data_IF_017358093354
#
_entry.id   IF_017358093354
#
_cell.length_a   1.000
_cell.length_b   1.000
_cell.length_c   1.000
_cell.angle_alpha   90.00
_cell.angle_beta   90.00
_cell.angle_gamma   90.00
#
_symmetry.space_group_name_H-M   'P 1'
#
loop_
_entity.id
_entity.type
_entity.pdbx_description
1 polymer ?
#
# COMPACT_ATOMS: atom_id res chain seq x y z
N UNK A 1 17.81 42.58 8.44
CA UNK A 1 16.42 42.97 7.54
C UNK A 1 15.72 41.60 7.57
N UNK A 2 14.80 41.04 7.70
CA UNK A 2 14.30 40.29 7.05
C UNK A 2 13.47 40.51 5.62
N UNK A 3 13.90 39.55 5.27
CA UNK A 3 13.21 39.99 3.55
C UNK A 3 11.45 39.81 3.60
N UNK A 4 10.57 40.99 2.73
CA UNK A 4 9.37 40.36 2.88
C UNK A 4 8.88 40.40 1.66
N UNK A 5 8.29 38.78 1.54
CA UNK A 5 8.06 38.40 0.51
C UNK A 5 6.54 37.49 0.75
N UNK A 6 5.41 37.12 -0.31
CA UNK A 6 3.98 36.35 0.39
C UNK A 6 4.67 35.05 0.70
N UNK A 7 4.09 34.24 1.29
CA UNK A 7 4.34 33.23 1.81
C UNK A 7 4.45 31.97 0.10
N UNK A 8 2.94 32.28 -0.85
CA UNK A 8 3.17 31.68 -1.60
C UNK A 8 4.30 31.56 -2.96
N UNK A 9 4.57 33.38 -3.62
CA UNK A 9 5.75 33.75 -4.03
C UNK A 9 7.10 33.17 -3.38
N UNK A 10 7.55 32.76 -2.03
CA UNK A 10 8.32 32.54 -2.05
C UNK A 10 8.16 30.69 -1.93
N UNK A 11 7.67 30.25 -1.36
CA UNK A 11 7.27 28.73 -2.16
C UNK A 11 7.23 28.68 -3.48
N UNK A 12 7.01 29.35 -4.20
CA UNK A 12 7.17 28.99 -5.95
C UNK A 12 9.00 29.67 -6.01
N UNK A 13 9.30 30.40 -5.45
CA UNK A 13 10.81 30.94 -5.72
C UNK A 13 11.62 29.46 -5.10
N UNK A 14 11.19 28.45 -3.73
CA UNK A 14 12.17 27.38 -3.51
C UNK A 14 11.97 26.79 -4.29
N UNK A 15 10.71 26.19 -5.00
CA UNK A 15 10.16 25.12 -5.58
C UNK A 15 11.03 25.23 -7.64
N UNK A 16 10.87 26.35 -7.91
CA UNK A 16 11.25 26.79 -8.90
C UNK A 16 12.97 25.92 -9.15
N UNK A 17 13.62 25.59 -8.28
CA UNK A 17 15.18 25.66 -7.90
C UNK A 17 15.31 24.21 -7.93
N UNK A 18 14.04 23.56 -8.54
CA UNK A 18 14.45 22.02 -8.28
C UNK A 18 14.02 21.29 -9.89
N UNK A 19 14.12 20.06 -9.83
CA UNK A 19 13.49 19.33 -11.24
C UNK A 19 11.97 18.96 -11.21
N UNK A 20 10.97 18.68 -12.46
CA UNK A 20 9.91 18.61 -12.21
C UNK A 20 8.99 17.90 -11.70
N UNK A 21 10.11 16.51 -11.44
CA UNK A 21 9.69 15.32 -10.46
C UNK A 21 9.50 16.06 -8.96
N UNK A 22 10.34 16.95 -8.76
CA UNK A 22 10.34 17.12 -7.35
C UNK A 22 9.17 18.28 -7.00
N UNK A 23 9.15 19.32 -7.73
CA UNK A 23 8.33 19.86 -8.05
C UNK A 23 6.86 19.64 -7.50
N UNK A 24 6.40 18.28 -8.30
CA UNK A 24 5.17 17.76 -8.15
C UNK A 24 5.02 17.49 -6.54
N UNK A 25 6.38 16.70 -6.05
CA UNK A 25 6.34 16.60 -4.24
C UNK A 25 6.23 17.39 -3.91
N UNK A 26 6.91 18.74 -3.88
CA UNK A 26 6.46 19.82 -2.60
C UNK A 26 5.24 20.23 -3.28
N UNK A 27 4.66 20.33 -4.24
CA UNK A 27 3.54 21.40 -4.39
C UNK A 27 2.38 20.38 -3.74
N UNK A 28 2.57 19.67 -3.99
CA UNK A 28 1.89 17.77 -2.83
C UNK A 28 1.75 18.43 -1.88
N UNK A 29 2.43 18.50 -1.15
CA UNK A 29 2.97 19.09 0.24
C UNK A 29 2.80 20.01 0.70
N UNK A 30 2.77 21.31 0.27
CA UNK A 30 2.48 22.84 0.78
C UNK A 30 0.43 22.51 0.20
N UNK A 31 0.25 22.22 -1.18
CA UNK A 31 -1.44 22.31 -1.04
C UNK A 31 -1.54 21.77 0.05
N UNK A 32 -1.30 20.66 0.86
CA UNK A 32 -2.02 19.45 2.01
C UNK A 32 -1.88 20.45 3.05
N UNK A 33 -1.31 21.65 3.11
CA UNK A 33 -0.48 22.30 4.85
C UNK A 33 -1.39 23.75 4.43
N UNK A 34 -1.64 23.82 3.52
CA UNK A 34 -2.45 25.46 2.92
C UNK A 34 -3.46 25.83 4.26
N UNK A 35 -4.24 24.70 4.14
CA UNK A 35 -5.47 25.37 5.33
C UNK A 35 -5.01 25.50 6.93
N UNK A 36 -3.68 24.71 6.80
CA UNK A 36 -3.15 24.97 8.18
C UNK A 36 -2.59 26.28 8.60
N UNK A 37 -1.68 26.31 7.04
CA UNK A 37 -0.97 27.70 7.30
C UNK A 37 -1.81 29.19 7.52
N UNK A 38 -3.16 29.03 6.68
CA UNK A 38 -4.38 29.86 6.64
C UNK A 38 -4.58 30.25 8.02
N UNK A 39 -4.72 29.01 9.33
CA UNK A 39 -5.40 29.31 10.38
C UNK A 39 -4.39 29.59 11.32
N UNK A 40 -2.72 29.97 10.77
CA UNK A 40 -1.91 29.76 11.81
C UNK A 40 -1.51 31.44 11.30
N UNK A 41 -2.03 31.73 10.15
CA UNK A 41 -1.53 32.99 9.23
C UNK A 41 -0.22 33.45 9.41
N UNK A 42 0.61 32.33 9.56
CA UNK A 42 2.08 32.15 9.48
C UNK A 42 2.45 31.13 8.61
N UNK A 43 4.03 31.76 7.85
CA UNK A 43 4.80 30.81 6.37
C UNK A 43 5.07 29.49 7.41
N UNK A 44 5.06 28.32 7.11
CA UNK A 44 5.37 27.14 7.48
C UNK A 44 7.24 26.82 7.80
N UNK A 45 8.09 27.77 7.02
CA UNK A 45 9.40 27.93 7.94
C UNK A 45 9.50 28.52 9.00
N UNK A 46 8.48 29.39 9.61
CA UNK A 46 8.61 30.07 10.61
C UNK A 46 7.62 29.23 11.98
N UNK A 47 7.39 28.05 11.67
CA UNK A 47 6.61 27.65 12.82
C UNK A 47 7.88 27.34 14.28
N UNK A 48 6.84 27.43 15.61
CA UNK A 48 7.90 27.06 16.67
C UNK A 48 7.60 25.03 16.77
N UNK A 49 7.88 25.00 18.14
CA UNK A 49 7.99 23.33 18.08
C UNK A 49 6.71 22.86 18.53
N UNK A 50 5.88 23.78 19.13
CA UNK A 50 4.14 23.36 19.46
C UNK A 50 3.42 23.56 18.30
N UNK A 51 3.88 24.28 17.30
CA UNK A 51 2.94 24.74 16.07
C UNK A 51 3.46 23.35 15.80
N UNK A 52 4.72 22.96 15.32
CA UNK A 52 5.19 21.77 14.64
C UNK A 52 4.40 20.54 15.08
N UNK A 53 4.42 20.19 16.41
CA UNK A 53 3.20 19.58 17.01
C UNK A 53 1.97 19.11 16.41
N UNK A 54 1.68 20.38 16.66
CA UNK A 54 0.13 20.40 16.39
C UNK A 54 -0.38 20.00 14.96
N UNK A 55 0.68 20.29 13.92
CA UNK A 55 0.49 20.62 12.39
C UNK A 55 0.88 18.95 12.07
N UNK A 56 1.53 18.73 13.21
CA UNK A 56 1.20 16.81 12.36
C UNK A 56 0.75 15.82 13.38
N UNK A 57 0.07 16.24 14.06
CA UNK A 57 -1.19 15.56 14.51
C UNK A 57 -2.45 16.00 13.52
N UNK A 58 -2.40 17.27 12.90
CA UNK A 58 -3.29 17.29 12.30
C UNK A 58 -3.64 16.89 11.14
N UNK A 59 -2.02 16.32 10.33
CA UNK A 59 -1.99 16.23 9.04
C UNK A 59 -2.57 14.81 8.54
N UNK A 60 -3.46 14.12 9.66
CA UNK A 60 -3.87 12.90 9.61
C UNK A 60 -3.45 11.42 8.95
N UNK A 61 -2.40 11.22 9.18
CA UNK A 61 -1.20 10.46 8.29
C UNK A 61 -1.61 8.98 8.41
N UNK A 62 -1.31 8.29 7.45
CA UNK A 62 -1.98 6.94 7.96
C UNK A 62 -0.76 5.68 7.62
N UNK A 63 0.52 6.77 7.35
CA UNK A 63 1.89 5.65 7.73
C UNK A 63 2.66 6.75 8.18
N UNK A 64 4.08 6.03 8.90
CA UNK A 64 5.20 6.63 9.07
C UNK A 64 6.07 7.63 8.00
N UNK A 65 5.70 6.77 7.31
CA UNK A 65 6.37 7.41 6.17
C UNK A 65 5.84 8.57 5.05
N UNK A 66 4.46 8.72 5.32
CA UNK A 66 4.21 10.28 4.92
C UNK A 66 4.39 11.19 5.72
N UNK A 67 4.27 10.89 6.97
CA UNK A 67 4.58 11.86 7.92
C UNK A 67 6.23 12.21 7.72
N UNK A 68 7.08 11.26 7.47
CA UNK A 68 8.62 11.71 7.34
C UNK A 68 8.51 12.30 5.76
N UNK A 69 7.90 12.01 5.09
CA UNK A 69 7.94 12.85 3.55
C UNK A 69 7.90 13.71 3.75
N UNK A 70 6.62 14.24 4.80
CA UNK A 70 6.56 15.68 4.57
C UNK A 70 7.68 16.21 5.79
N UNK A 71 7.63 15.68 6.59
CA UNK A 71 8.88 16.75 7.83
C UNK A 71 9.95 16.65 6.56
N UNK A 72 10.46 16.08 5.64
CA UNK A 72 11.83 15.79 4.90
C UNK A 72 11.82 17.41 3.72
N UNK A 73 10.21 17.37 3.41
CA UNK A 73 10.02 18.51 2.25
C UNK A 73 10.07 20.23 3.28
N UNK A 74 9.33 19.90 4.65
CA UNK A 74 9.20 21.23 5.55
C UNK A 74 10.41 21.70 5.93
N UNK A 75 11.76 20.40 6.22
CA UNK A 75 12.63 20.83 6.80
C UNK A 75 13.67 21.08 5.37
N UNK A 76 13.65 21.29 4.74
CA UNK A 76 14.65 21.35 3.51
C UNK A 76 13.89 22.88 3.04
N UNK A 77 12.72 22.96 2.83
CA UNK A 77 12.41 24.36 2.92
C UNK A 77 12.68 25.18 3.45
N UNK A 78 12.32 24.78 4.88
CA UNK A 78 12.71 25.96 6.43
C UNK A 78 14.47 26.50 6.13
N UNK A 79 14.99 24.86 5.94
CA UNK A 79 16.71 25.58 5.49
C UNK A 79 16.92 26.19 4.31
N UNK A 80 16.06 26.18 3.74
CA UNK A 80 15.98 27.44 2.09
C UNK A 80 15.89 28.76 2.65
N UNK A 81 14.70 28.82 3.36
CA UNK A 81 14.37 29.79 3.83
C UNK A 81 15.32 30.90 4.77
N UNK A 82 16.13 29.99 6.04
CA UNK A 82 17.01 29.87 6.77
C UNK A 82 18.48 30.61 5.68
N UNK A 83 18.82 30.66 4.72
CA UNK A 83 19.78 30.64 4.08
C UNK A 83 19.77 32.07 3.48
N UNK A 84 18.56 32.04 2.63
CA UNK A 84 18.01 33.29 1.99
C UNK A 84 17.48 34.24 3.10
N UNK A 85 17.29 34.37 4.15
CA UNK A 85 16.81 35.29 5.48
C UNK A 85 15.68 35.86 5.09
N UNK A 86 14.69 34.73 4.90
CA UNK A 86 13.42 35.06 5.25
C UNK A 86 12.53 34.24 6.87
N UNK A 87 13.65 33.46 7.39
CA UNK A 87 12.86 33.58 8.56
C UNK A 87 13.51 34.62 9.88
N UNK A 88 12.70 34.48 10.88
CA UNK A 88 13.17 35.31 11.75
C UNK A 88 14.03 34.45 12.96
N UNK A 89 13.83 32.81 12.73
CA UNK A 89 14.67 32.30 13.55
C UNK A 89 16.10 31.41 12.41
N UNK A 90 17.11 31.45 13.13
CA UNK A 90 18.52 30.70 12.74
C UNK A 90 18.01 29.34 12.32
N UNK A 91 17.20 28.35 13.60
CA UNK A 91 17.35 27.61 13.80
C UNK A 91 16.18 26.94 13.34
N UNK A 92 16.02 25.53 12.42
CA UNK A 92 15.25 25.26 11.72
C UNK A 92 14.17 23.63 13.19
N UNK A 93 13.10 24.30 13.45
CA UNK A 93 12.51 23.84 14.38
C UNK A 93 12.22 22.32 14.20
N UNK A 94 11.62 22.51 12.73
CA UNK A 94 11.20 20.45 12.09
C UNK A 94 12.82 19.35 12.20
N UNK A 95 13.97 20.06 12.56
CA UNK A 95 14.77 18.74 12.70
C UNK A 95 14.59 18.36 14.22
N UNK A 96 13.75 18.99 14.87
CA UNK A 96 13.83 18.01 16.59
C UNK A 96 13.50 17.24 15.87
N UNK A 97 11.97 16.50 15.16
CA UNK A 97 11.04 16.16 14.70
C UNK A 97 11.80 14.48 13.70
N UNK A 98 13.00 14.51 13.70
CA UNK A 98 14.08 13.71 12.68
C UNK A 98 13.92 12.36 13.11
N UNK A 99 13.57 11.87 14.34
CA UNK A 99 13.21 10.32 14.93
C UNK A 99 12.37 10.06 14.77
N UNK A 100 12.38 8.72 13.69
CA UNK A 100 11.17 8.47 13.39
C UNK A 100 10.22 7.38 14.40
N UNK A 101 11.07 7.29 15.76
CA UNK A 101 10.63 6.43 16.68
C UNK A 101 9.61 7.42 17.12
N UNK A 102 9.51 8.32 16.97
CA UNK A 102 8.85 9.42 18.19
C UNK A 102 7.46 9.99 16.81
N UNK A 103 7.49 9.43 15.73
CA UNK A 103 6.57 9.80 14.47
C UNK A 103 5.36 9.26 15.07
N UNK A 104 5.29 7.36 15.27
CA UNK A 104 4.51 7.21 15.68
C UNK A 104 3.40 7.66 16.36
N UNK A 105 3.20 8.65 17.38
CA UNK A 105 2.40 9.66 18.05
C UNK A 105 1.74 10.04 17.17
N UNK A 106 1.84 10.13 16.07
CA UNK A 106 0.67 11.34 14.65
C UNK A 106 0.52 10.42 13.86
N UNK A 107 0.39 9.47 13.43
CA UNK A 107 -0.20 8.11 13.00
C UNK A 107 -1.83 7.94 13.51
N UNK A 108 -2.49 8.28 12.58
CA UNK A 108 -4.25 7.80 13.11
C UNK A 108 -4.32 6.66 13.59
N UNK A 109 -4.49 6.24 14.69
CA UNK A 109 -4.43 4.98 15.59
C UNK A 109 -5.58 3.66 14.77
N UNK A 110 -6.83 4.02 14.47
CA UNK A 110 -7.55 3.42 13.47
C UNK A 110 -7.22 2.94 12.30
N UNK A 111 -6.35 3.58 11.78
CA UNK A 111 -5.43 3.07 10.65
C UNK A 111 -4.82 1.71 10.96
N UNK A 112 -4.13 1.76 11.90
CA UNK A 112 -3.38 0.88 12.61
C UNK A 112 -3.72 -0.71 12.74
N UNK A 113 -4.90 -0.98 13.40
CA UNK A 113 -5.38 -1.44 13.70
C UNK A 113 -6.51 -2.54 12.50
N UNK A 114 -6.88 -1.61 11.62
CA UNK A 114 -7.73 -2.38 10.67
C UNK A 114 -6.94 -1.95 9.18
N UNK A 115 -5.68 -1.74 9.05
CA UNK A 115 -4.71 -2.09 7.99
C UNK A 115 -4.82 -3.17 7.15
N UNK A 116 -4.83 -4.23 8.10
CA UNK A 116 -4.68 -5.62 7.04
C UNK A 116 -5.53 -7.10 7.86
N UNK A 117 -6.10 -7.50 7.07
CA UNK A 117 -6.54 -8.81 7.52
C UNK A 117 -6.27 -9.35 8.79
N UNK A 118 -6.84 -9.57 9.85
CA UNK A 118 -6.16 -10.65 11.12
C UNK A 118 -5.98 -11.81 10.38
N UNK A 119 -6.68 -12.60 10.02
CA UNK A 119 -6.35 -13.84 9.58
C UNK A 119 -7.55 -14.36 8.41
N UNK A 120 -7.82 -16.09 8.01
CA UNK A 120 -8.19 -16.31 6.92
C UNK A 120 -9.62 -15.94 6.88
N UNK A 121 -10.33 -15.65 8.34
CA UNK A 121 -11.81 -15.90 8.35
C UNK A 121 -12.01 -14.74 7.87
N UNK A 122 -11.25 -13.49 8.45
CA UNK A 122 -11.55 -12.25 7.51
C UNK A 122 -11.42 -11.89 6.47
N UNK A 123 -10.59 -12.90 5.37
CA UNK A 123 -10.26 -13.04 3.72
C UNK A 123 -11.36 -13.83 3.08
N UNK A 124 -11.95 -15.14 4.23
CA UNK A 124 -13.28 -15.42 3.76
C UNK A 124 -14.37 -14.76 4.16
N UNK A 125 -14.84 -13.92 4.73
CA UNK A 125 -15.53 -12.94 4.51
C UNK A 125 -15.65 -12.42 3.81
N UNK A 126 -14.42 -11.16 3.02
CA UNK A 126 -14.79 -10.74 2.18
C UNK A 126 -14.60 -11.34 0.58
N UNK A 127 -14.40 -12.59 0.76
CA UNK A 127 -15.18 -13.53 -0.29
C UNK A 127 -16.84 -13.77 -0.46
N UNK A 128 -16.98 -14.24 1.12
CA UNK A 128 -18.47 -14.42 0.73
C UNK A 128 -19.47 -13.20 0.85
N UNK A 129 -18.85 -12.27 0.84
CA UNK A 129 -19.77 -10.48 0.10
C UNK A 129 -19.14 -10.26 -1.28
N UNK A 130 -18.58 -10.92 -1.96
CA UNK A 130 -18.25 -11.00 -3.57
C UNK A 130 -19.57 -11.59 -4.20
N UNK A 131 -20.08 -10.85 -4.89
CA UNK A 131 -21.15 -11.28 -5.67
C UNK A 131 -20.57 -12.04 -7.17
N UNK A 132 -19.49 -12.06 -7.35
CA UNK A 132 -18.59 -12.88 -8.32
C UNK A 132 -17.54 -13.60 -7.99
N UNK A 133 -17.23 -14.59 -8.62
CA UNK A 133 -15.93 -15.84 -8.69
C UNK A 133 -14.56 -14.80 -9.13
N UNK A 134 -14.79 -14.05 -9.88
CA UNK A 134 -13.86 -13.51 -10.63
C UNK A 134 -13.59 -12.28 -9.72
N UNK A 135 -14.07 -11.98 -8.63
CA UNK A 135 -14.13 -10.94 -7.56
C UNK A 135 -13.27 -11.88 -6.26
N UNK A 136 -13.80 -13.04 -5.88
CA UNK A 136 -13.50 -13.60 -4.95
C UNK A 136 -11.81 -14.01 -5.12
N UNK A 137 -11.60 -14.62 -6.49
CA UNK A 137 -10.42 -15.23 -7.36
C UNK A 137 -9.29 -13.99 -7.01
N UNK A 138 -9.32 -12.74 -6.99
CA UNK A 138 -8.27 -11.70 -6.76
C UNK A 138 -7.89 -11.95 -5.60
N UNK A 139 -8.97 -11.91 -4.61
CA UNK A 139 -8.76 -11.67 -3.07
C UNK A 139 -7.96 -13.14 -2.75
N UNK A 140 -7.70 -14.20 -3.12
CA UNK A 140 -7.61 -14.85 -3.01
C UNK A 140 -5.91 -15.50 -3.49
N UNK A 141 -5.64 -14.59 -5.17
CA UNK A 141 -4.29 -14.55 -5.47
C UNK A 141 -3.18 -13.62 -5.00
N UNK A 142 -4.32 -12.51 -4.40
CA UNK A 142 -3.27 -11.32 -3.88
C UNK A 142 -3.16 -12.29 -2.42
N UNK A 143 -4.03 -12.54 -1.35
CA UNK A 143 -3.21 -13.18 -0.39
C UNK A 143 -2.57 -14.15 -0.50
N UNK A 144 -2.29 -15.06 -1.80
CA UNK A 144 -0.88 -16.37 -2.39
C UNK A 144 0.03 -15.36 -2.50
N UNK A 145 0.16 -14.25 -2.12
CA UNK A 145 1.42 -13.41 -2.76
C UNK A 145 1.38 -13.51 -4.73
N UNK A 146 0.49 -13.58 -4.97
CA UNK A 146 0.36 -13.38 -6.92
C UNK A 146 -0.71 -12.00 -7.22
N UNK A 147 0.55 -11.11 -7.64
CA UNK A 147 0.62 -9.77 -7.61
C UNK A 147 0.78 -9.01 -8.74
N UNK A 148 2.52 -9.20 -8.98
CA UNK A 148 3.89 -8.50 -9.97
C UNK A 148 3.88 -7.36 -9.09
N UNK A 149 5.14 -6.98 -10.11
CA UNK A 149 5.68 -5.91 -9.56
C UNK A 149 4.88 -4.48 -9.91
N UNK A 150 4.02 -4.62 -11.75
CA UNK A 150 3.68 -3.58 -12.20
C UNK A 150 2.59 -3.80 -12.84
N UNK A 151 1.19 -2.83 -12.60
CA UNK A 151 0.11 -3.23 -12.85
C UNK A 151 -0.57 -4.45 -12.98
N UNK A 152 -0.39 -4.78 -11.76
CA UNK A 152 -1.09 -6.32 -11.66
C UNK A 152 -0.40 -7.63 -12.51
N UNK A 153 0.69 -7.47 -13.00
CA UNK A 153 1.34 -8.20 -14.51
C UNK A 153 0.93 -10.02 -13.80
N UNK A 154 1.47 -10.29 -12.72
CA UNK A 154 1.19 -11.68 -12.05
C UNK A 154 -0.14 -12.31 -12.56
N UNK A 155 -1.41 -10.89 -12.02
CA UNK A 155 -2.63 -11.85 -12.11
C UNK A 155 -2.75 -11.69 -13.72
N UNK A 156 -2.71 -10.48 -14.38
CA UNK A 156 -3.33 -10.20 -15.77
C UNK A 156 -2.74 -11.88 -16.35
N UNK A 157 -1.75 -11.84 -16.21
CA UNK A 157 -1.42 -12.56 -17.25
C UNK A 157 -1.24 -14.10 -16.67
N UNK A 158 -1.83 -14.87 -15.51
CA UNK A 158 -2.13 -15.93 -14.92
C UNK A 158 -3.09 -16.57 -15.98
N UNK A 159 -2.64 -17.84 -16.55
CA UNK A 159 -3.20 -18.76 -17.28
C UNK A 159 -3.83 -19.99 -16.57
N UNK A 160 -4.89 -20.56 -17.46
CA UNK A 160 -5.32 -22.18 -16.64
C UNK A 160 -4.18 -23.14 -16.89
N UNK A 161 -3.71 -22.57 -17.58
CA UNK A 161 -2.31 -23.89 -18.17
C UNK A 161 -1.24 -23.43 -16.99
N UNK A 162 -1.51 -22.17 -16.40
CA UNK A 162 -0.48 -22.18 -15.64
C UNK A 162 -0.66 -22.94 -14.09
N UNK A 163 -2.11 -23.45 -13.74
CA UNK A 163 -2.53 -23.89 -12.35
C UNK A 163 -2.34 -25.49 -12.42
N UNK A 164 -1.56 -26.10 -11.71
CA UNK A 164 -1.67 -27.41 -11.69
C UNK A 164 -2.88 -27.78 -10.52
N UNK A 165 -4.13 -28.21 -11.02
CA UNK A 165 -5.10 -28.76 -10.09
C UNK A 165 -5.15 -29.78 -9.02
N UNK A 166 -3.82 -30.36 -9.47
CA UNK A 166 -3.52 -31.98 -8.87
C UNK A 166 -2.48 -31.56 -7.54
N UNK A 167 -1.13 -30.70 -7.27
CA UNK A 167 -0.58 -30.03 -6.74
C UNK A 167 -0.88 -28.91 -6.11
N UNK A 168 -2.09 -28.19 -6.19
CA UNK A 168 -2.39 -27.06 -5.38
C UNK A 168 -1.02 -26.65 -5.93
N UNK A 169 -0.88 -26.15 -7.07
CA UNK A 169 0.71 -25.54 -7.56
C UNK A 169 0.01 -24.36 -8.84
N UNK A 170 0.73 -23.00 -8.27
CA UNK A 170 0.48 -21.90 -9.40
C UNK A 170 2.24 -21.62 -9.92
N UNK A 171 2.30 -21.83 -11.44
CA UNK A 171 3.54 -21.47 -11.93
C UNK A 171 3.48 -19.89 -12.49
N UNK A 172 4.22 -19.35 -11.51
CA UNK A 172 4.55 -18.09 -12.23
C UNK A 172 4.93 -17.73 -13.42
N UNK A 173 5.01 -17.39 -14.20
CA UNK A 173 5.60 -17.21 -15.63
C UNK A 173 5.82 -15.59 -15.91
N UNK A 174 7.03 -15.12 -15.91
CA UNK A 174 7.40 -13.43 -15.48
C UNK A 174 8.88 -13.16 -14.67
N UNK A 175 9.07 -11.76 -14.71
CA UNK A 175 10.33 -11.50 -13.93
C UNK A 175 10.62 -12.21 -13.08
N UNK A 176 9.91 -12.77 -11.82
CA UNK A 176 9.93 -13.64 -10.78
C UNK A 176 9.45 -15.00 -10.71
N UNK A 177 10.27 -15.79 -11.94
CA UNK A 177 9.32 -17.34 -12.10
C UNK A 177 9.64 -18.07 -10.58
N UNK A 178 8.93 -18.57 -10.17
CA UNK A 178 8.67 -19.61 -9.11
C UNK A 178 7.30 -20.44 -8.98
N UNK A 179 7.39 -21.28 -8.29
CA UNK A 179 6.29 -22.18 -8.09
C UNK A 179 5.28 -22.02 -6.44
N UNK A 180 4.49 -21.84 -6.61
CA UNK A 180 3.48 -20.97 -5.49
C UNK A 180 2.94 -22.68 -4.79
N UNK A 181 3.13 -23.35 -4.05
CA UNK A 181 1.96 -24.14 -3.31
C UNK A 181 0.82 -23.30 -2.92
N UNK A 182 -0.31 -23.44 -2.99
CA UNK A 182 -1.63 -23.31 -2.63
C UNK A 182 -2.18 -23.41 -1.84
N UNK A 183 -3.14 -23.40 -0.65
CA UNK A 183 -4.31 -23.76 -0.09
C UNK A 183 -5.17 -23.95 -1.26
N UNK A 184 -5.93 -25.02 -0.67
CA UNK A 184 -7.26 -26.07 -1.54
C UNK A 184 -8.33 -24.68 -1.73
N UNK A 185 -8.67 -23.93 -1.12
CA UNK A 185 -9.55 -23.19 -1.24
C UNK A 185 -9.12 -21.52 -2.06
N UNK A 186 -7.95 -21.42 -2.37
CA UNK A 186 -7.66 -20.72 -3.41
C UNK A 186 -7.76 -21.26 -4.73
N UNK A 187 -7.45 -22.67 -4.90
CA UNK A 187 -7.89 -23.53 -6.04
C UNK A 187 -8.99 -24.04 -6.28
N UNK A 188 -9.81 -23.68 -5.57
CA UNK A 188 -11.68 -23.46 -5.70
C UNK A 188 -11.60 -21.97 -6.30
N UNK A 189 -11.39 -21.46 -5.25
CA UNK A 189 -11.86 -20.08 -5.92
C UNK A 189 -11.17 -19.96 -7.67
N UNK A 190 -9.69 -20.55 -7.53
CA UNK A 190 -9.85 -20.42 -9.57
C UNK A 190 -10.91 -21.03 -10.33
N UNK A 191 -11.38 -22.18 -9.89
CA UNK A 191 -12.13 -23.15 -10.29
C UNK A 191 -13.48 -22.57 -10.88
N UNK A 192 -13.84 -21.62 -9.69
CA UNK A 192 -15.61 -21.05 -9.86
C UNK A 192 -14.92 -19.81 -10.71
N UNK A 193 -13.72 -19.02 -10.85
CA UNK A 193 -13.60 -18.09 -11.16
C UNK A 193 -13.11 -18.42 -13.07
N UNK A 194 -13.04 -19.81 -13.39
CA UNK A 194 -12.83 -20.18 -14.70
C UNK A 194 -14.55 -20.50 -14.99
N UNK A 195 -15.08 -21.08 -14.52
CA UNK A 195 -16.41 -21.70 -14.62
C UNK A 195 -17.65 -20.66 -14.84
N UNK A 196 -17.30 -19.39 -14.17
CA UNK A 196 -18.37 -18.46 -13.96
C UNK A 196 -18.77 -18.04 -15.67
N UNK A 197 -19.73 -17.49 -16.03
CA UNK A 197 -20.37 -17.13 -17.43
C UNK A 197 -20.59 -15.64 -17.77
N UNK A 198 -20.97 -15.45 -16.38
CA UNK A 198 -21.37 -13.94 -15.96
C UNK A 198 -20.97 -12.73 -15.23
N UNK A 199 -20.68 -11.69 -14.75
CA UNK A 199 -20.42 -10.79 -13.87
C UNK A 199 -21.65 -10.19 -13.91
N UNK A 200 -21.81 -10.50 -12.61
CA UNK A 200 -23.25 -9.06 -11.68
C UNK A 200 -22.61 -7.93 -11.61
N UNK A 201 -22.84 -6.80 -11.90
CA UNK A 201 -22.01 -5.28 -11.77
C UNK A 201 -23.08 -4.95 -10.65
N UNK A 202 -22.86 -3.68 -9.82
CA UNK A 202 -23.35 -3.55 -8.84
C UNK A 202 -24.59 -2.94 -9.13
N UNK A 203 -25.15 -2.43 -10.23
CA UNK A 203 -26.78 -2.60 -10.52
C UNK A 203 -27.12 -3.39 -10.78
N UNK A 204 -27.00 -4.55 -10.51
CA UNK A 204 -27.37 -5.93 -10.72
C UNK A 204 -27.81 -6.32 -12.19
N UNK A 205 -27.11 -5.73 -13.13
CA UNK A 205 -26.66 -5.52 -14.24
C UNK A 205 -26.18 -7.15 -14.66
N UNK A 206 -26.44 -8.51 -15.27
CA UNK A 206 -25.50 -9.62 -15.66
C UNK A 206 -24.94 -9.02 -16.85
N UNK A 207 -23.76 -9.16 -17.05
CA UNK A 207 -22.81 -9.34 -18.60
C UNK A 207 -21.94 -10.55 -18.77
N UNK A 208 -21.98 -10.85 -19.58
CA UNK A 208 -21.20 -12.29 -20.01
C UNK A 208 -19.33 -11.81 -19.64
N UNK A 209 -18.85 -12.47 -19.36
CA UNK A 209 -17.69 -12.33 -19.57
C UNK A 209 -16.54 -13.01 -20.76
N UNK A 210 -15.58 -12.35 -20.88
CA UNK A 210 -14.83 -12.80 -22.06
C UNK A 210 -13.87 -14.18 -22.21
N UNK A 211 -14.81 -15.55 -22.65
CA UNK A 211 -13.92 -16.46 -22.98
C UNK A 211 -12.56 -16.49 -23.34
N UNK A 212 -11.52 -16.79 -22.68
CA UNK A 212 -10.04 -16.21 -22.49
C UNK A 212 -9.33 -17.49 -21.80
N UNK A 213 -8.33 -18.01 -22.03
CA UNK A 213 -7.28 -18.49 -21.24
C UNK A 213 -6.86 -17.83 -20.08
N UNK A 214 -6.85 -16.77 -19.93
CA UNK A 214 -6.72 -16.39 -18.09
C UNK A 214 -7.81 -16.00 -17.18
N UNK A 215 -7.17 -16.97 -16.48
CA UNK A 215 -8.38 -17.10 -14.91
C UNK A 215 -8.91 -15.86 -14.57
N UNK A 216 -8.21 -14.31 -14.29
CA UNK A 216 -8.89 -13.15 -14.22
C UNK A 216 -9.63 -12.58 -15.50
N UNK A 217 -11.15 -12.38 -15.87
CA UNK A 217 -11.62 -12.21 -16.90
C UNK A 217 -12.51 -10.81 -17.30
N UNK A 218 -12.07 -9.51 -18.30
CA UNK A 218 -12.70 -9.15 -18.33
C UNK A 218 -14.32 -9.06 -18.85
N UNK A 219 -15.34 -8.35 -18.37
CA UNK A 219 -16.53 -8.36 -19.08
C UNK A 219 -16.47 -8.19 -20.56
N UNK A 220 -17.50 -8.54 -21.55
CA UNK A 220 -17.38 -8.79 -22.98
C UNK A 220 -17.77 -7.64 -23.31
N UNK A 221 -17.32 -6.77 -24.25
CA UNK A 221 -17.75 -5.73 -24.40
C UNK A 221 -17.05 -5.51 -25.92
N UNK A 222 -17.58 -4.48 -26.89
CA UNK A 222 -16.85 -4.55 -28.45
C UNK A 222 -15.46 -4.03 -28.20
N UNK A 223 -15.24 -3.18 -27.35
CA UNK A 223 -13.79 -2.87 -26.73
C UNK A 223 -13.18 -3.90 -26.17
N UNK A 224 -13.55 -4.81 -25.20
CA UNK A 224 -12.57 -5.61 -24.39
C UNK A 224 -11.63 -6.27 -24.88
N UNK A 225 -10.49 -5.91 -24.82
CA UNK A 225 -9.38 -6.52 -24.88
C UNK A 225 -9.39 -7.97 -24.10
N UNK A 226 -8.61 -8.76 -24.49
CA UNK A 226 -8.50 -10.43 -24.04
C UNK A 226 -7.56 -9.55 -22.82
N UNK A 227 -6.98 -9.44 -22.12
CA UNK A 227 -6.53 -9.18 -20.51
C UNK A 227 -7.60 -7.95 -20.12
N UNK A 228 -7.15 -8.31 -19.20
CA UNK A 228 -7.92 -7.33 -17.94
C UNK A 228 -7.46 -6.34 -17.84
N UNK A 229 -7.73 -4.95 -17.61
CA UNK A 229 -6.63 -3.92 -17.26
C UNK A 229 -6.57 -4.21 -15.58
N UNK A 230 -5.32 -2.90 -15.46
CA UNK A 230 -5.30 -3.14 -14.31
C UNK A 230 -5.94 -2.26 -13.51
N UNK A 231 -6.82 -0.84 -14.67
CA UNK A 231 -7.82 -0.24 -13.93
C UNK A 231 -8.80 -0.71 -13.33
N UNK A 232 -9.11 -1.97 -13.88
CA UNK A 232 -10.57 -2.97 -13.87
C UNK A 232 -10.27 -3.79 -12.18
N UNK A 233 -9.18 -4.27 -11.88
CA UNK A 233 -8.70 -4.83 -11.55
C UNK A 233 -8.80 -4.02 -9.71
N UNK A 234 -7.96 -3.08 -9.73
CA UNK A 234 -8.10 -1.74 -8.82
C UNK A 234 -9.98 -1.51 -8.48
N UNK A 235 -10.46 -1.34 -9.06
CA UNK A 235 -11.93 -0.51 -8.94
C UNK A 235 -12.66 -2.16 -8.54
N UNK A 236 -12.00 -3.36 -8.91
CA UNK A 236 -13.00 -4.51 -8.29
C UNK A 236 -12.80 -4.24 -7.07
N UNK A 237 -11.64 -4.22 -6.36
CA UNK A 237 -11.43 -4.25 -4.81
C UNK A 237 -11.32 -3.25 -4.46
N UNK A 238 -11.91 -2.02 -5.27
CA UNK A 238 -12.39 -0.75 -4.37
C UNK A 238 -14.22 -1.04 -3.81
N UNK A 239 -14.48 -1.28 -5.28
CA UNK A 239 -15.81 -1.86 -4.60
C UNK A 239 -16.42 -2.79 -3.71
N UNK A 240 -15.23 -3.74 -3.32
CA UNK A 240 -15.52 -4.68 -2.09
C UNK A 240 -15.02 -3.76 -1.49
N UNK A 241 -14.24 -3.07 -0.79
CA UNK A 241 -13.93 -2.38 0.05
C UNK A 241 -14.59 -1.09 0.69
N UNK A 242 -15.58 -0.89 -0.35
CA UNK A 242 -16.98 0.16 -0.25
C UNK A 242 -18.16 -0.53 0.73
N UNK A 243 -18.22 -2.25 0.36
CA UNK A 243 -19.13 -3.23 0.36
C UNK A 243 -18.73 -3.68 1.98
N UNK A 244 -17.93 -3.77 2.40
CA UNK A 244 -17.17 -3.85 3.64
C UNK A 244 -17.16 -2.84 4.38
N UNK A 245 -16.85 -1.77 4.22
CA UNK A 245 -16.98 -0.46 4.86
C UNK A 245 -16.01 0.10 5.31
N UNK A 246 -14.79 -0.94 4.52
CA UNK A 246 -13.56 -1.25 5.20
C UNK A 246 -12.00 -0.40 4.11
N UNK A 247 -12.27 1.50 4.11
CA UNK A 247 -10.88 1.88 3.23
C UNK A 247 -9.18 1.22 2.94
N UNK A 248 -9.04 0.69 3.89
CA UNK A 248 -7.89 -0.14 4.35
C UNK A 248 -7.72 -1.77 2.91
N UNK A 249 -8.73 -1.79 2.55
CA UNK A 249 -8.87 -3.03 2.04
C UNK A 249 -8.26 -2.77 0.41
N UNK A 250 -7.09 -2.42 0.34
CA UNK A 250 -6.55 -2.18 -1.16
C UNK A 250 -5.78 -3.71 -1.22
N UNK A 251 -5.49 -3.85 -2.76
CA UNK A 251 -4.92 -5.05 -3.11
C UNK A 251 -3.45 -4.83 -2.57
N UNK A 252 -2.97 -4.31 -2.02
CA UNK A 252 -1.49 -4.20 -2.00
C UNK A 252 -1.52 -4.50 -0.19
N UNK A 253 -2.69 -4.19 0.39
CA UNK A 253 -2.83 -4.53 1.74
C UNK A 253 -3.34 -6.17 1.84
N UNK A 254 -4.09 -6.40 1.12
CA UNK A 254 -4.37 -7.88 1.34
C UNK A 254 -3.24 -8.64 0.75
N UNK A 255 -2.23 -8.09 0.01
CA UNK A 255 -1.55 -9.09 -0.19
C UNK A 255 0.10 -8.96 1.24
N UNK A 256 0.20 -7.96 1.55
CA UNK A 256 1.01 -8.25 2.60
C UNK A 256 0.08 -8.74 3.58
N UNK A 257 -1.47 -8.93 3.95
CA UNK A 257 -2.14 -9.44 5.33
C UNK A 257 -1.85 -11.05 5.26
N UNK A 258 -1.59 -11.78 3.59
CA UNK A 258 -0.87 -12.98 3.30
C UNK A 258 0.37 -13.30 3.76
N UNK A 259 1.32 -12.50 3.60
CA UNK A 259 2.47 -12.25 4.04
C UNK A 259 2.80 -12.10 5.65
N UNK A 260 1.90 -11.68 6.31
CA UNK A 260 1.57 -11.38 7.80
C UNK A 260 1.42 -12.73 8.27
N UNK A 261 0.45 -13.51 7.76
CA UNK A 261 -0.16 -14.98 8.14
C UNK A 261 0.86 -15.70 7.80
N UNK A 262 1.67 -15.50 6.94
CA UNK A 262 2.43 -16.74 6.58
C UNK A 262 3.62 -16.78 7.73
N UNK A 263 4.07 -15.51 8.20
CA UNK A 263 5.28 -14.93 9.19
C UNK A 263 4.82 -15.32 10.68
N UNK A 264 3.20 -15.00 10.58
CA UNK A 264 3.02 -15.58 11.93
C UNK A 264 2.79 -17.00 12.07
N UNK A 265 2.75 -17.94 10.76
CA UNK A 265 2.86 -19.14 11.00
C UNK A 265 4.04 -19.71 11.29
N UNK A 266 4.35 -19.36 10.64
CA UNK A 266 6.62 -19.64 11.26
C UNK A 266 6.80 -19.33 12.79
N UNK A 267 6.27 -18.25 12.80
CA UNK A 267 6.56 -17.86 14.69
C UNK A 267 5.93 -18.76 15.21
N UNK A 268 4.38 -19.25 15.06
CA UNK A 268 3.85 -20.15 15.44
C UNK A 268 4.60 -21.54 15.74
N UNK A 269 4.92 -21.96 14.88
CA UNK A 269 5.81 -22.98 14.31
C UNK A 269 6.94 -23.20 15.40
N UNK A 270 7.49 -22.19 15.85
CA UNK A 270 9.14 -22.03 16.18
C UNK A 270 8.67 -21.16 17.63
N UNK A 271 7.50 -21.19 18.12
CA UNK A 271 7.12 -20.72 19.57
C UNK A 271 7.96 -19.08 19.65
N UNK A 272 7.92 -18.11 18.65
CA UNK A 272 8.24 -17.16 18.67
C UNK A 272 6.71 -15.99 18.89
N UNK A 273 7.50 -15.08 19.79
CA UNK A 273 6.52 -13.73 20.11
C UNK A 273 6.66 -12.84 19.56
N UNK A 274 8.27 -12.36 18.90
CA UNK A 274 8.32 -11.46 18.93
C UNK A 274 8.90 -11.54 17.06
N UNK A 275 8.38 -10.79 16.29
CA UNK A 275 8.91 -10.62 14.40
C UNK A 275 10.39 -10.79 14.47
N UNK A 276 11.12 -9.95 14.90
CA UNK A 276 12.72 -9.74 15.02
C UNK A 276 13.17 -10.92 15.99
N UNK A 277 12.73 -11.79 16.53
CA UNK A 277 12.90 -12.89 16.62
C UNK A 277 13.68 -14.38 15.35
N UNK A 278 12.61 -13.78 14.22
CA UNK A 278 12.62 -15.03 13.31
C UNK A 278 13.50 -14.75 12.46
N UNK A 279 14.60 -15.28 12.21
CA UNK A 279 16.20 -15.87 11.48
C UNK A 279 15.63 -15.50 10.61
N UNK A 280 16.60 -14.67 9.70
CA UNK A 280 16.29 -14.10 8.02
C UNK A 280 16.15 -14.81 7.38
N UNK A 281 16.74 -16.06 7.50
CA UNK A 281 16.62 -17.37 6.71
C UNK A 281 15.41 -17.46 6.82
N UNK A 282 14.77 -18.01 7.45
CA UNK A 282 13.33 -19.11 7.45
C UNK A 282 12.21 -17.55 6.20
N UNK A 283 12.87 -16.25 6.45
CA UNK A 283 12.05 -15.05 5.57
C UNK A 283 11.98 -15.66 4.13
N UNK A 284 13.15 -16.10 3.99
CA UNK A 284 13.52 -16.26 2.25
C UNK A 284 12.07 -17.24 1.67
N UNK A 285 11.45 -18.00 2.10
CA UNK A 285 10.32 -18.70 0.96
C UNK A 285 9.17 -17.48 1.19
N UNK A 286 9.18 -16.86 2.40
CA UNK A 286 8.31 -15.75 1.80
C UNK A 286 7.93 -14.78 1.13
N UNK A 287 9.92 -14.37 0.97
CA UNK A 287 10.06 -13.45 0.02
C UNK A 287 9.96 -13.76 -0.82
N UNK A 288 10.53 -15.02 -1.47
CA UNK A 288 10.33 -15.65 -2.74
C UNK A 288 8.59 -16.32 -2.61
N UNK A 289 7.87 -16.50 -2.44
CA UNK A 289 6.59 -16.63 -2.83
C UNK A 289 5.96 -15.51 -2.90
N UNK A 290 6.18 -13.97 -2.39
CA UNK A 290 5.72 -12.45 -2.55
C UNK A 290 6.51 -12.03 -4.05
N UNK A 291 7.35 -12.89 -4.76
CA UNK A 291 8.31 -12.09 -5.51
C UNK A 291 9.24 -11.00 -5.13
N UNK A 292 9.33 -11.29 -3.90
CA UNK A 292 10.94 -10.13 -3.82
C UNK A 292 11.87 -10.45 -3.74
N UNK A 293 12.85 -10.34 -3.84
CA UNK A 293 14.29 -10.90 -3.79
C UNK A 293 14.88 -11.06 -2.64
N UNK A 294 15.41 -12.29 -1.77
CA UNK A 294 15.99 -12.05 -0.57
C UNK A 294 17.08 -11.74 -0.61
N UNK A 295 17.25 -10.05 0.32
CA UNK A 295 18.43 -9.48 0.65
C UNK A 295 17.89 -8.61 1.81
N UNK A 296 19.50 -8.27 2.49
CA UNK A 296 19.34 -7.89 3.60
C UNK A 296 18.10 -6.31 3.87
N UNK A 297 18.52 -5.78 2.22
CA UNK A 297 17.61 -4.42 2.21
C UNK A 297 16.95 -4.88 2.79
N UNK A 298 15.77 -5.80 1.80
CA UNK A 298 14.33 -5.82 1.79
C UNK A 298 13.84 -6.79 2.90
N UNK A 299 14.70 -7.14 3.71
CA UNK A 299 14.54 -8.06 5.09
C UNK A 299 14.35 -6.64 5.68
N UNK A 300 15.23 -5.90 6.16
CA UNK A 300 15.08 -4.74 7.08
C UNK A 300 14.01 -3.96 6.27
N UNK A 301 13.59 -3.58 5.34
CA UNK A 301 12.23 -2.81 4.97
C UNK A 301 11.29 -4.06 5.25
N UNK A 302 11.11 -5.05 5.42
CA UNK A 302 10.08 -5.88 5.40
C UNK A 302 9.83 -5.64 7.10
N UNK A 303 10.75 -6.09 7.90
CA UNK A 303 10.74 -5.88 9.47
C UNK A 303 10.17 -4.86 9.74
N UNK A 304 11.02 -3.61 9.32
CA UNK A 304 9.81 -2.28 9.59
C UNK A 304 8.91 -1.84 9.28
N UNK A 305 8.27 -2.38 8.45
CA UNK A 305 7.19 -2.31 7.69
C UNK A 305 5.92 -2.97 8.40
N UNK A 306 6.13 -4.22 8.73
CA UNK A 306 5.20 -5.38 9.22
C UNK A 306 5.54 -5.53 10.76
N UNK A 307 6.10 -4.82 11.27
CA UNK A 307 6.65 -5.56 13.06
C UNK A 307 5.58 -5.30 13.63
N UNK A 308 4.73 -3.90 13.46
CA UNK A 308 3.56 -3.60 14.61
C UNK A 308 2.31 -4.13 14.23
N UNK A 309 2.65 -5.76 12.96
CA UNK A 309 1.38 -6.50 12.72
C UNK A 309 1.55 -7.40 13.32
N UNK A 310 2.80 -7.99 13.43
CA UNK A 310 3.01 -9.54 13.70
C UNK A 310 3.10 -9.23 15.29
N UNK A 311 4.12 -8.99 15.58
CA UNK A 311 4.33 -9.05 16.75
C UNK A 311 2.80 -9.94 17.74
N UNK A 312 2.83 -11.02 18.37
CA UNK A 312 1.39 -10.96 19.16
C UNK A 312 1.93 -9.95 20.52
N UNK A 313 0.66 -9.88 21.02
CA UNK A 313 0.39 -9.09 22.31
C UNK A 313 0.15 -10.14 23.43
#
# INVERSE_FOLDING_TARGET
MIKEISSKELKQKFIDQYSEDEKMAFDIVFKKLEAFEEQLNKDLCNLDINEIDNLLHNINANSIESIAGILSVLTTYTDFCITEGYTSSKINNYKQFSDRKMLGKYINQPVNENKYLKDKKELQLLKNICGNAQDEVLLALLWEGIMGTHKFDEIRNLRIEDVDFNNNEIHISGKHKRIIEVEIETIESIKDAIEEKYYIKNNLEQKELLNTPYIVRPIKDKKANKKISSITIKNRISNISNLYENPYITPINIYKSGMIYYIKKIMQNKGLEKFNEVPSYMLRPILERYGIRYTSQNITKMRRQLKNYIDIK
#
